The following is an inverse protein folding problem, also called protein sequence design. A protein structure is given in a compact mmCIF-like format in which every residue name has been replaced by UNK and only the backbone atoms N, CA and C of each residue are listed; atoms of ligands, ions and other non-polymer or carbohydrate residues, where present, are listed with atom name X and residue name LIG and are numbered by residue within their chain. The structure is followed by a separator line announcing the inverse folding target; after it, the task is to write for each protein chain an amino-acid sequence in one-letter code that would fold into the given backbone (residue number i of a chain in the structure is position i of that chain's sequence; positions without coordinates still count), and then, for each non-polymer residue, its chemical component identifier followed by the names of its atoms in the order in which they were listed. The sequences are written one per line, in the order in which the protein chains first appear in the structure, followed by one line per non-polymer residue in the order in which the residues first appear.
data_IF_114949423246
#
_entry.id   IF_114949423246
#
_cell.length_a   1.000
_cell.length_b   1.000
_cell.length_c   1.000
_cell.angle_alpha   90.00
_cell.angle_beta   90.00
_cell.angle_gamma   90.00
#
_symmetry.space_group_name_H-M   'P 1'
#
loop_
_entity.id
_entity.type
_entity.pdbx_description
1 polymer ?
#
# COMPACT_ATOMS: atom_id res chain seq x y z
N UNK A 1 -15.67 -43.93 3.43
CA UNK A 1 -15.39 -45.39 3.45
C UNK A 1 -13.59 -45.93 3.60
N UNK A 2 -13.41 -46.77 4.68
CA UNK A 2 -12.20 -46.82 4.53
C UNK A 2 -11.51 -48.02 3.49
N UNK A 3 -10.47 -47.94 3.10
CA UNK A 3 -9.75 -49.04 1.93
C UNK A 3 -8.79 -49.10 2.94
N UNK A 4 -8.49 -50.62 3.30
CA UNK A 4 -7.09 -50.87 4.61
C UNK A 4 -6.44 -51.31 3.74
N UNK A 5 -6.54 -52.04 2.35
CA UNK A 5 -5.38 -52.67 1.59
C UNK A 5 -4.48 -51.62 0.91
N UNK A 6 -5.04 -50.19 0.71
CA UNK A 6 -4.84 -48.82 -0.06
C UNK A 6 -4.32 -48.06 1.14
N UNK A 7 -4.95 -48.61 2.14
CA UNK A 7 -4.50 -47.38 3.43
C UNK A 7 -5.11 -46.04 3.60
N UNK A 8 -6.19 -45.59 2.80
CA UNK A 8 -7.16 -44.64 2.70
C UNK A 8 -8.56 -44.57 3.06
N UNK A 9 -8.69 -43.60 3.87
CA UNK A 9 -9.99 -43.62 4.27
C UNK A 9 -10.78 -41.94 3.86
N UNK A 10 -11.60 -42.27 2.96
CA UNK A 10 -12.31 -41.33 2.16
C UNK A 10 -13.83 -41.25 3.29
N UNK A 11 -13.97 -40.12 3.42
CA UNK A 11 -14.63 -39.27 4.54
C UNK A 11 -16.10 -38.34 3.93
N UNK A 12 -17.08 -38.56 3.56
CA UNK A 12 -18.33 -37.84 3.59
C UNK A 12 -18.82 -37.02 4.59
N UNK A 13 -19.25 -35.70 4.06
CA UNK A 13 -19.99 -35.66 5.63
C UNK A 13 -21.61 -35.26 5.01
N UNK A 14 -22.05 -35.37 6.64
CA UNK A 14 -23.91 -36.05 6.17
C UNK A 14 -24.61 -34.71 6.48
N UNK A 15 -24.15 -33.30 5.99
CA UNK A 15 -25.03 -31.81 5.74
C UNK A 15 -24.47 -30.93 6.04
N UNK A 16 -25.39 -29.50 5.86
CA UNK A 16 -24.33 -28.62 5.77
C UNK A 16 -23.93 -28.44 7.57
N UNK A 17 -23.14 -27.42 7.42
CA UNK A 17 -22.78 -27.28 8.58
C UNK A 17 -21.50 -28.16 9.23
N UNK A 18 -20.72 -29.30 8.43
CA UNK A 18 -20.18 -29.86 9.08
C UNK A 18 -18.64 -29.16 8.76
N UNK A 19 -17.93 -29.80 10.18
CA UNK A 19 -16.46 -29.42 9.93
C UNK A 19 -15.08 -30.05 10.71
N UNK A 20 -14.36 -29.88 10.22
CA UNK A 20 -13.21 -30.47 10.90
C UNK A 20 -12.03 -29.64 12.25
N UNK A 21 -12.14 -30.07 12.90
CA UNK A 21 -11.20 -29.06 14.13
C UNK A 21 -9.81 -29.47 14.24
N UNK A 22 -9.28 -28.75 14.09
CA UNK A 22 -7.71 -28.55 14.51
C UNK A 22 -7.09 -28.11 15.54
N UNK A 23 -7.30 -28.99 16.33
CA UNK A 23 -7.16 -28.56 17.89
C UNK A 23 -5.41 -27.44 18.29
N UNK A 24 -4.68 -28.28 17.72
CA UNK A 24 -3.12 -27.59 17.33
C UNK A 24 -2.87 -26.43 16.99
N UNK A 25 -3.88 -26.39 15.87
CA UNK A 25 -3.48 -25.11 14.94
C UNK A 25 -4.84 -24.16 14.92
N UNK A 26 -5.73 -24.38 16.24
CA UNK A 26 -6.63 -23.60 16.38
C UNK A 26 -7.22 -22.93 15.53
N UNK A 27 -7.92 -24.15 14.78
CA UNK A 27 -8.77 -23.49 13.62
C UNK A 27 -9.84 -25.01 13.37
N UNK A 28 -10.53 -24.38 12.70
CA UNK A 28 -11.85 -25.18 12.51
C UNK A 28 -11.72 -24.73 10.44
N UNK A 29 -12.17 -26.24 9.90
CA UNK A 29 -12.56 -25.68 8.64
C UNK A 29 -14.01 -26.13 8.24
N UNK A 30 -14.94 -26.15 7.57
CA UNK A 30 -16.22 -26.45 7.31
C UNK A 30 -15.80 -26.69 5.50
N UNK A 31 -16.28 -28.11 5.15
CA UNK A 31 -16.48 -28.79 4.33
C UNK A 31 -17.44 -30.25 3.91
N UNK A 32 -17.32 -30.52 2.85
CA UNK A 32 -18.25 -31.57 2.58
C UNK A 32 -17.55 -32.72 2.48
N UNK A 33 -15.64 -33.10 2.09
CA UNK A 33 -15.19 -34.36 2.07
C UNK A 33 -13.82 -33.89 2.30
N UNK A 34 -13.11 -35.52 2.85
CA UNK A 34 -11.38 -35.07 3.44
C UNK A 34 -11.28 -36.64 2.68
N UNK A 35 -10.26 -36.70 2.71
CA UNK A 35 -8.67 -38.27 2.21
C UNK A 35 -8.21 -37.94 3.68
N UNK A 36 -8.36 -39.34 4.03
CA UNK A 36 -6.96 -39.75 4.61
C UNK A 36 -6.19 -40.10 4.28
N UNK A 37 -4.74 -40.18 4.27
CA UNK A 37 -3.83 -41.11 3.84
C UNK A 37 -3.12 -41.69 5.17
N UNK A 38 -3.14 -42.69 5.47
CA UNK A 38 -2.80 -43.66 6.57
C UNK A 38 -1.20 -43.75 6.79
N UNK A 39 -0.53 -43.49 5.77
CA UNK A 39 0.91 -44.04 5.47
C UNK A 39 1.66 -42.61 4.77
N UNK A 40 1.30 -41.94 4.89
CA UNK A 40 1.70 -40.21 4.80
C UNK A 40 1.25 -39.59 6.59
N UNK A 41 0.15 -40.34 7.32
CA UNK A 41 -0.14 -38.93 8.06
C UNK A 41 -0.78 -38.19 7.89
N UNK A 42 -1.34 -37.86 6.62
CA UNK A 42 -2.00 -36.68 5.43
C UNK A 42 -3.36 -36.56 5.61
N UNK A 43 -3.98 -35.43 5.60
CA UNK A 43 -5.29 -35.32 5.25
C UNK A 43 -5.61 -34.21 4.02
N UNK A 44 -5.89 -34.86 3.31
CA UNK A 44 -6.56 -34.25 2.25
C UNK A 44 -7.87 -33.32 1.96
N UNK A 45 -7.91 -32.26 2.30
CA UNK A 45 -9.35 -31.54 2.32
C UNK A 45 -9.94 -30.78 0.85
N UNK A 46 -10.53 -30.89 1.02
CA UNK A 46 -11.37 -30.12 -0.78
C UNK A 46 -10.96 -30.84 -1.90
N UNK A 47 -10.66 -29.91 -2.75
CA UNK A 47 -10.06 -30.03 -4.29
C UNK A 47 -8.30 -29.24 -4.42
N UNK A 48 -7.44 -29.88 -4.33
CA UNK A 48 -6.25 -28.53 -4.21
C UNK A 48 -5.94 -28.64 -5.48
N UNK A 49 -6.72 -29.35 -6.53
CA UNK A 49 -6.40 -29.03 -8.53
C UNK A 49 -6.95 -28.49 -9.03
N UNK A 50 -8.50 -27.84 -7.97
CA UNK A 50 -9.10 -26.84 -8.38
C UNK A 50 -8.81 -25.48 -8.61
N UNK A 51 -8.60 -24.51 -9.49
CA UNK A 51 -8.29 -23.34 -10.01
C UNK A 51 -9.38 -22.69 -9.56
N UNK A 52 -8.93 -21.49 -8.80
CA UNK A 52 -10.35 -20.01 -9.17
C UNK A 52 -10.35 -19.36 -10.11
N UNK A 53 -11.34 -18.76 -10.64
CA UNK A 53 -11.43 -18.00 -11.41
C UNK A 53 -11.52 -16.44 -10.09
N UNK A 54 -10.27 -16.11 -10.31
CA UNK A 54 -9.80 -14.98 -9.68
C UNK A 54 -10.88 -13.84 -10.21
N UNK A 55 -11.36 -13.21 -11.30
CA UNK A 55 -12.90 -12.53 -11.44
C UNK A 55 -13.71 -12.56 -10.62
N UNK A 56 -14.13 -14.18 -10.57
CA UNK A 56 -15.38 -14.29 -9.66
C UNK A 56 -15.08 -14.02 -8.40
N UNK A 57 -14.12 -14.98 -7.51
CA UNK A 57 -13.79 -14.62 -6.64
C UNK A 57 -13.74 -12.79 -6.23
N UNK A 58 -12.86 -12.54 -6.84
CA UNK A 58 -12.98 -10.48 -6.32
C UNK A 58 -14.46 -10.21 -5.99
N UNK A 59 -15.38 -10.53 -6.95
CA UNK A 59 -17.05 -9.96 -6.82
C UNK A 59 -17.26 -11.08 -5.57
N UNK A 60 -16.99 -11.91 -5.04
CA UNK A 60 -17.21 -12.69 -4.14
C UNK A 60 -18.18 -14.16 -4.23
N UNK A 61 -18.48 -14.25 -5.65
CA UNK A 61 -18.78 -15.03 -6.20
C UNK A 61 -18.45 -16.42 -6.16
N UNK A 62 -18.96 -17.53 -6.51
CA UNK A 62 -18.33 -18.99 -6.40
C UNK A 62 -16.88 -19.07 -5.39
N UNK A 63 -17.30 -18.78 -4.34
CA UNK A 63 -16.13 -19.30 -2.79
C UNK A 63 -16.45 -20.80 -2.88
N UNK A 64 -16.35 -21.53 -3.73
CA UNK A 64 -16.19 -23.21 -3.23
C UNK A 64 -14.93 -23.55 -2.43
N UNK A 65 -15.36 -24.94 -1.53
CA UNK A 65 -13.93 -25.30 -0.92
C UNK A 65 -14.18 -25.26 0.31
N UNK A 66 -12.83 -25.52 1.18
CA UNK A 66 -13.30 -25.57 2.35
C UNK A 66 -13.02 -23.80 2.63
N UNK A 67 -13.86 -23.51 3.84
CA UNK A 67 -13.73 -22.16 4.85
C UNK A 67 -13.10 -22.50 6.37
N UNK A 68 -11.91 -22.12 6.28
CA UNK A 68 -11.55 -21.80 7.17
C UNK A 68 -11.35 -20.62 8.26
N UNK A 69 -11.88 -21.33 9.62
CA UNK A 69 -12.02 -20.11 10.38
C UNK A 69 -10.92 -20.26 11.80
N UNK A 70 -10.40 -19.46 12.27
CA UNK A 70 -9.38 -19.23 13.86
C UNK A 70 -10.38 -19.26 14.76
N UNK A 71 -10.46 -20.34 15.75
CA UNK A 71 -10.82 -20.36 17.21
C UNK A 71 -10.10 -20.04 18.08
N UNK A 72 -8.55 -18.81 17.76
CA UNK A 72 -8.10 -18.65 18.78
C UNK A 72 -8.50 -17.04 19.43
N UNK A 73 -8.58 -17.01 20.32
CA UNK A 73 -9.45 -15.93 20.94
C UNK A 73 -8.46 -14.43 20.66
N UNK A 74 -7.05 -14.23 20.13
CA UNK A 74 -6.54 -13.16 20.09
C UNK A 74 -6.77 -12.86 17.88
N UNK A 75 -7.79 -13.79 17.21
CA UNK A 75 -7.63 -13.95 15.97
C UNK A 75 -9.00 -13.03 15.41
N UNK A 76 -9.93 -12.84 16.59
CA UNK A 76 -11.27 -12.54 16.21
C UNK A 76 -12.22 -13.18 14.95
N UNK A 77 -12.00 -14.55 15.05
CA UNK A 77 -12.70 -15.27 13.88
C UNK A 77 -11.61 -15.17 12.57
N UNK A 78 -10.72 -15.01 12.25
CA UNK A 78 -10.17 -14.35 11.15
C UNK A 78 -10.35 -15.81 10.30
N UNK A 79 -11.25 -15.67 8.81
CA UNK A 79 -11.24 -16.72 7.80
C UNK A 79 -10.85 -16.34 6.85
N UNK A 80 -10.89 -17.01 5.84
CA UNK A 80 -10.86 -17.23 4.27
C UNK A 80 -11.43 -18.66 3.73
N UNK A 81 -11.38 -18.40 2.71
CA UNK A 81 -11.36 -20.10 1.74
C UNK A 81 -10.33 -20.97 1.40
N UNK A 82 -10.35 -21.37 0.85
CA UNK A 82 -9.20 -22.26 -0.05
C UNK A 82 -10.16 -23.27 -0.81
N UNK A 83 -9.18 -24.04 -2.11
CA UNK A 83 -10.15 -24.78 -2.72
C UNK A 83 -9.58 -25.92 -1.82
N UNK A 84 -9.14 -26.14 -1.57
CA UNK A 84 -8.28 -28.20 -0.86
C UNK A 84 -7.29 -27.20 -0.03
N UNK A 85 -7.08 -27.94 0.69
CA UNK A 85 -5.97 -27.95 1.84
C UNK A 85 -5.16 -29.90 2.32
N UNK A 86 -4.08 -29.34 2.42
CA UNK A 86 -3.23 -30.15 2.88
C UNK A 86 -2.82 -30.28 4.10
N UNK A 87 -3.32 -31.22 4.89
CA UNK A 87 -3.07 -31.34 6.74
C UNK A 87 -2.18 -32.69 6.84
N UNK A 88 -0.95 -31.68 7.85
CA UNK A 88 -0.07 -32.87 8.50
C UNK A 88 -0.08 -33.36 9.83
N UNK A 89 -0.32 -34.86 10.09
CA UNK A 89 -0.93 -34.98 11.62
C UNK A 89 0.34 -34.89 12.66
N UNK A 90 1.53 -35.33 12.17
CA UNK A 90 2.77 -34.84 12.82
C UNK A 90 3.20 -33.99 13.04
N UNK A 91 3.14 -33.01 11.90
CA UNK A 91 3.45 -31.36 12.33
C UNK A 91 2.59 -30.65 12.34
N UNK A 92 1.70 -30.63 12.58
CA UNK A 92 0.50 -30.31 12.28
C UNK A 92 0.67 -28.68 11.67
N UNK A 93 0.68 -29.03 10.47
CA UNK A 93 1.00 -27.94 9.15
C UNK A 93 -0.29 -27.84 8.29
N UNK A 94 -1.00 -26.80 8.54
CA UNK A 94 -2.34 -26.98 7.29
C UNK A 94 -1.57 -26.37 6.49
N UNK A 95 -1.71 -26.57 4.93
CA UNK A 95 -1.20 -26.20 3.58
C UNK A 95 -2.44 -25.57 2.84
N UNK A 96 -2.65 -24.63 2.96
CA UNK A 96 -3.92 -24.27 2.13
C UNK A 96 -3.48 -23.77 0.61
N UNK A 97 -4.51 -24.25 -0.28
CA UNK A 97 -3.96 -24.10 -1.84
C UNK A 97 -5.35 -23.45 -2.38
N UNK A 98 -5.04 -22.30 -3.15
CA UNK A 98 -5.62 -21.78 -4.42
C UNK A 98 -6.72 -20.53 -3.35
N UNK A 99 -6.30 -20.04 -1.91
CA UNK A 99 -7.04 -18.71 -1.21
C UNK A 99 -6.80 -17.61 -2.76
N UNK A 100 -7.88 -17.13 -2.58
CA UNK A 100 -8.43 -16.17 -3.41
C UNK A 100 -8.13 -14.48 -3.17
N UNK A 101 -8.09 -14.36 -1.57
CA UNK A 101 -8.10 -13.34 -0.56
C UNK A 101 -7.98 -14.47 0.58
N UNK A 102 -7.22 -13.09 1.65
CA UNK A 102 -7.82 -12.93 2.96
C UNK A 102 -8.54 -11.24 3.52
N UNK A 103 -9.57 -11.07 3.85
CA UNK A 103 -9.29 -9.66 4.39
C UNK A 103 -9.27 -9.74 6.17
N UNK A 104 -8.32 -8.46 6.22
CA UNK A 104 -8.06 -8.38 7.22
C UNK A 104 -8.03 -6.72 7.52
N UNK A 105 -9.03 -6.13 8.35
CA UNK A 105 -9.47 -4.66 8.82
C UNK A 105 -10.26 -4.32 7.62
N UNK A 106 -9.28 -3.37 6.87
CA UNK A 106 -10.58 -2.64 5.27
C UNK A 106 -9.75 -3.25 4.09
N UNK A 107 -8.51 -3.91 4.50
CA UNK A 107 -7.87 -4.59 3.25
C UNK A 107 -8.10 -5.67 2.99
N UNK A 108 -7.84 -6.59 1.61
CA UNK A 108 -7.61 -7.38 1.18
C UNK A 108 -6.29 -7.87 0.65
N UNK A 109 -5.68 -9.20 1.34
CA UNK A 109 -4.57 -10.00 1.05
C UNK A 109 -5.01 -10.51 0.29
N UNK A 110 -3.68 -10.93 -0.87
CA UNK A 110 -3.95 -11.62 -1.97
C UNK A 110 -2.43 -12.84 -1.37
N UNK A 111 -2.77 -14.01 -1.44
CA UNK A 111 -1.05 -14.24 -1.26
C UNK A 111 -0.76 -14.98 -2.72
N UNK A 112 0.48 -15.20 -2.68
CA UNK A 112 1.29 -15.53 -4.01
C UNK A 112 1.04 -16.69 -4.01
N UNK A 113 -0.12 -17.04 -5.50
CA UNK A 113 -0.23 -18.40 -5.85
C UNK A 113 -1.31 -19.19 -5.08
N UNK A 114 -1.87 -17.82 -4.35
CA UNK A 114 -2.96 -18.19 -3.42
C UNK A 114 -2.41 -19.41 -1.96
N UNK A 115 -1.00 -19.72 -1.83
CA UNK A 115 -0.75 -20.39 -0.91
C UNK A 115 -0.80 -19.68 0.92
N UNK A 116 -1.44 -20.39 1.67
CA UNK A 116 -1.70 -20.32 3.08
C UNK A 116 -1.27 -20.97 3.60
N UNK A 117 -0.61 -20.97 4.94
CA UNK A 117 0.22 -22.01 5.69
C UNK A 117 0.30 -21.58 6.81
N UNK A 118 -0.88 -22.82 7.57
CA UNK A 118 -1.08 -22.40 9.20
C UNK A 118 -0.15 -23.21 9.98
N UNK A 119 0.30 -22.88 11.19
CA UNK A 119 1.33 -23.64 11.82
C UNK A 119 0.47 -24.33 12.96
N UNK A 120 0.75 -24.20 14.50
CA UNK A 120 0.28 -24.31 15.56
C UNK A 120 -0.19 -23.07 16.18
N UNK A 121 -0.99 -22.97 17.33
CA UNK A 121 -1.31 -21.98 17.62
C UNK A 121 -1.62 -20.75 16.65
N UNK A 122 -2.18 -20.71 15.89
CA UNK A 122 -2.38 -20.10 14.78
C UNK A 122 -1.98 -19.31 14.23
N UNK A 123 -0.61 -19.73 14.96
CA UNK A 123 -0.05 -19.05 13.56
C UNK A 123 0.14 -18.91 11.99
N UNK A 124 -0.41 -17.96 11.15
CA UNK A 124 0.15 -18.23 9.97
C UNK A 124 1.01 -17.51 9.20
N UNK A 125 2.24 -18.35 8.43
CA UNK A 125 3.06 -18.31 7.61
C UNK A 125 3.20 -16.75 6.73
N UNK A 126 4.07 -16.02 6.98
CA UNK A 126 4.48 -14.73 6.58
C UNK A 126 4.11 -15.30 4.97
N UNK A 127 2.94 -14.12 4.30
CA UNK A 127 2.59 -14.73 2.55
C UNK A 127 3.72 -13.20 2.26
N UNK A 128 4.48 -14.07 1.55
CA UNK A 128 5.69 -13.08 0.65
C UNK A 128 5.29 -12.99 -0.76
N UNK A 129 5.77 -11.70 -1.73
CA UNK A 129 5.49 -11.49 -2.86
C UNK A 129 3.72 -12.00 -3.53
N UNK A 130 3.28 -10.90 -1.96
CA UNK A 130 1.67 -11.11 -1.82
C UNK A 130 1.20 -9.40 -2.53
N UNK A 131 0.09 -9.05 -2.35
CA UNK A 131 0.04 -8.19 -3.05
C UNK A 131 -1.42 -7.56 -1.64
N UNK A 132 -1.74 -6.43 -1.40
CA UNK A 132 -2.56 -5.33 -0.70
C UNK A 132 -3.23 -4.94 -1.15
N UNK A 133 -4.76 -4.81 -1.32
CA UNK A 133 -5.61 -3.58 -1.65
C UNK A 133 -6.33 -3.14 -0.44
N UNK A 134 -6.11 -1.84 -0.41
CA UNK A 134 -5.49 -1.30 1.18
C UNK A 134 -6.92 -1.08 2.01
N UNK A 135 -8.14 -1.26 0.63
CA UNK A 135 -9.29 -0.51 1.07
C UNK A 135 -10.15 -1.40 -0.05
N UNK A 136 -10.89 -2.43 0.95
CA UNK A 136 -12.17 -2.94 -0.48
C UNK A 136 -13.22 -2.23 -0.43
N UNK A 137 -12.94 -1.14 -0.31
CA UNK A 137 -14.73 0.17 -0.07
C UNK A 137 -14.08 0.81 -1.26
N UNK A 138 -13.11 1.66 -1.63
CA UNK A 138 -13.27 2.82 -2.23
C UNK A 138 -11.67 1.95 -3.25
N UNK A 139 -11.15 1.03 -2.76
CA UNK A 139 -9.89 0.33 -3.85
C UNK A 139 -9.08 1.32 -4.40
N UNK A 140 -8.87 2.71 -4.17
CA UNK A 140 -7.76 3.57 -4.72
C UNK A 140 -6.18 2.60 -4.66
N UNK A 141 -5.72 2.05 -4.10
CA UNK A 141 -4.68 1.95 -3.42
C UNK A 141 -4.17 -0.01 -3.69
N UNK A 142 -3.12 0.09 -4.85
CA UNK A 142 -2.82 -1.49 -4.61
C UNK A 142 -1.69 -1.60 -4.27
N UNK A 143 -0.79 -2.40 -3.02
CA UNK A 143 0.89 -2.51 -2.90
C UNK A 143 1.18 -3.64 -3.48
N UNK A 144 2.08 -3.58 -3.76
CA UNK A 144 2.55 -5.24 -4.36
C UNK A 144 3.69 -5.64 -3.88
N UNK A 145 4.33 -6.72 -4.11
CA UNK A 145 5.61 -7.25 -3.61
C UNK A 145 5.66 -7.18 -1.98
N UNK A 146 4.33 -7.61 -1.88
CA UNK A 146 4.36 -7.24 -0.15
C UNK A 146 4.80 -8.66 0.58
N UNK A 147 5.58 -8.57 1.84
CA UNK A 147 5.55 -9.14 2.74
C UNK A 147 4.82 -9.07 3.94
N UNK A 148 3.57 -9.98 4.11
CA UNK A 148 2.84 -9.33 4.83
C UNK A 148 2.34 -10.57 6.40
N UNK A 149 2.60 -10.04 7.26
CA UNK A 149 2.27 -11.19 8.57
C UNK A 149 0.94 -10.94 8.92
N UNK A 150 -0.15 -11.80 9.22
CA UNK A 150 -1.54 -11.75 9.53
C UNK A 150 -1.61 -11.97 11.02
N UNK A 151 -1.92 -11.27 11.58
CA UNK A 151 -2.36 -11.78 13.25
C UNK A 151 -3.34 -12.30 13.70
N UNK A 152 -4.54 -11.42 13.35
CA UNK A 152 -5.69 -11.57 13.31
C UNK A 152 -6.70 -11.02 12.22
N UNK A 153 -8.17 -10.68 12.37
CA UNK A 153 -9.05 -10.34 11.61
C UNK A 153 -8.98 -8.54 11.43
N UNK A 154 -8.05 -7.99 12.41
CA UNK A 154 -8.19 -6.69 12.19
C UNK A 154 -6.82 -6.16 12.53
N UNK A 155 -5.76 -7.07 11.99
CA UNK A 155 -4.51 -7.08 12.79
C UNK A 155 -3.36 -7.81 11.55
N UNK A 156 -2.60 -6.73 10.81
CA UNK A 156 -1.34 -7.21 10.16
C UNK A 156 -0.28 -6.29 10.26
N UNK A 157 1.03 -6.86 9.82
CA UNK A 157 1.79 -6.02 9.45
C UNK A 157 2.87 -5.93 8.37
N UNK A 158 2.91 -5.43 7.14
CA UNK A 158 3.36 -5.60 5.56
C UNK A 158 4.28 -4.72 5.59
N UNK A 159 5.08 -4.63 4.75
CA UNK A 159 5.86 -3.89 4.26
C UNK A 159 5.74 -4.06 2.57
N UNK A 160 6.37 -3.36 1.26
CA UNK A 160 6.13 -3.64 -0.07
C UNK A 160 5.84 -2.36 -1.09
N UNK A 161 5.67 -2.84 -2.56
CA UNK A 161 6.14 -1.56 -3.52
C UNK A 161 4.59 -1.15 -3.71
N UNK A 162 4.36 0.29 -3.50
CA UNK A 162 3.62 0.96 -4.43
C UNK A 162 4.24 2.05 -5.82
N UNK A 163 3.41 1.37 -6.68
CA UNK A 163 3.70 2.20 -8.20
C UNK A 163 2.39 3.28 -8.33
N UNK A 164 3.60 4.66 -8.25
CA UNK A 164 2.95 5.76 -8.14
C UNK A 164 2.94 6.19 -10.09
N UNK A 165 2.11 6.27 -10.94
CA UNK A 165 1.99 6.82 -12.06
C UNK A 165 1.56 8.13 -11.98
N UNK A 166 2.72 8.85 -12.72
CA UNK A 166 2.84 10.02 -13.39
C UNK A 166 1.41 10.62 -14.11
N UNK A 167 1.34 11.47 -14.70
CA UNK A 167 0.56 12.26 -15.20
C UNK A 167 0.42 11.23 -16.92
N UNK A 168 2.00 11.34 -17.75
CA UNK A 168 2.15 10.35 -18.78
C UNK A 168 2.45 8.78 -18.26
N UNK A 169 1.76 8.40 -17.42
CA UNK A 169 1.67 6.98 -17.04
C UNK A 169 2.92 6.37 -17.00
N UNK A 170 4.40 7.16 -16.63
CA UNK A 170 5.51 6.87 -16.37
C UNK A 170 5.22 6.44 -14.72
N UNK A 171 6.29 5.42 -14.46
CA UNK A 171 5.96 4.56 -13.16
C UNK A 171 7.21 5.20 -12.24
N UNK A 172 6.85 4.86 -11.02
CA UNK A 172 7.74 5.29 -10.20
C UNK A 172 7.68 4.45 -8.34
N UNK A 173 8.85 3.58 -8.37
CA UNK A 173 8.20 2.49 -7.27
C UNK A 173 8.30 3.55 -5.82
N UNK A 174 7.48 3.75 -4.95
CA UNK A 174 7.25 3.81 -3.80
C UNK A 174 7.50 2.56 -2.45
N UNK A 175 8.78 2.62 -2.05
CA UNK A 175 8.68 1.59 -0.69
C UNK A 175 7.75 2.02 0.44
N UNK A 176 6.93 0.73 0.81
CA UNK A 176 6.33 1.59 2.10
C UNK A 176 7.33 0.31 3.06
N UNK A 177 7.94 0.64 4.01
CA UNK A 177 8.16 0.07 4.50
C UNK A 177 7.78 -0.55 6.16
N UNK A 178 6.07 -0.13 6.18
CA UNK A 178 5.10 -0.16 7.36
C UNK A 178 3.89 0.19 6.51
N UNK A 179 3.17 -1.24 6.55
CA UNK A 179 1.88 -1.26 6.20
C UNK A 179 0.70 -1.40 7.34
N UNK A 180 0.28 -1.07 7.84
CA UNK A 180 -0.44 -1.85 8.65
C UNK A 180 -2.10 -1.07 9.15
N UNK A 181 -3.08 -1.45 9.92
CA UNK A 181 -4.17 -0.53 9.98
C UNK A 181 -3.86 -0.14 11.26
N UNK A 182 -4.44 1.44 11.34
CA UNK A 182 -4.80 2.16 12.45
C UNK A 182 -5.56 2.23 13.74
N UNK A 183 -5.88 2.59 14.16
CA UNK A 183 -6.87 2.74 15.34
C UNK A 183 -8.50 2.01 15.45
N UNK A 184 -8.75 3.11 14.14
CA UNK A 184 -10.08 2.30 13.28
C UNK A 184 -9.96 1.53 12.32
N UNK A 185 -9.09 0.89 12.31
CA UNK A 185 -8.99 -0.42 11.32
C UNK A 185 -8.93 0.19 9.96
N UNK A 186 -8.73 1.34 9.75
CA UNK A 186 -8.04 1.92 7.92
C UNK A 186 -6.62 1.77 7.91
N UNK A 187 -6.17 0.89 6.56
CA UNK A 187 -4.92 0.81 6.46
C UNK A 187 -4.35 2.11 6.15
N UNK A 188 -3.26 2.47 6.65
CA UNK A 188 -1.90 3.32 6.42
C UNK A 188 -0.71 3.07 6.30
N UNK A 189 0.03 3.70 5.47
CA UNK A 189 1.31 3.57 5.62
C UNK A 189 2.16 4.55 5.37
N UNK A 190 3.70 4.77 5.84
CA UNK A 190 4.71 5.16 5.57
C UNK A 190 6.17 4.98 5.08
N UNK A 191 6.44 5.87 3.72
CA UNK A 191 7.86 5.60 3.33
C UNK A 191 8.40 6.87 3.22
N UNK A 192 9.48 6.48 2.30
CA UNK A 192 10.63 7.54 2.66
C UNK A 192 10.95 8.14 1.20
N UNK A 193 11.37 8.60 0.26
CA UNK A 193 12.09 9.05 -0.91
C UNK A 193 12.98 10.13 -0.54
N UNK A 194 13.87 9.66 -0.74
CA UNK A 194 15.62 10.16 -0.51
C UNK A 194 15.85 10.71 -2.28
N UNK A 195 16.19 11.83 -1.89
CA UNK A 195 16.53 12.68 -2.93
C UNK A 195 17.59 11.72 -4.27
N UNK A 196 18.54 11.41 -3.98
CA UNK A 196 19.34 10.40 -4.61
C UNK A 196 18.45 9.67 -5.72
N UNK A 197 16.68 9.57 -5.16
CA UNK A 197 15.98 8.02 -6.01
C UNK A 197 15.59 8.97 -7.21
N UNK A 198 15.58 10.51 -7.05
CA UNK A 198 15.13 11.34 -8.44
C UNK A 198 13.56 11.27 -8.61
N UNK A 199 13.15 11.18 -7.50
CA UNK A 199 11.35 11.02 -7.35
C UNK A 199 10.92 12.09 -8.23
N UNK A 200 10.01 12.17 -8.76
CA UNK A 200 9.20 13.41 -9.33
C UNK A 200 7.72 13.07 -9.90
N UNK A 201 7.23 14.09 -9.44
CA UNK A 201 5.54 14.18 -9.38
C UNK A 201 5.10 13.87 -10.59
N UNK A 202 5.86 14.84 -11.79
CA UNK A 202 5.92 14.76 -12.90
C UNK A 202 7.70 15.26 -13.77
N UNK A 203 7.30 14.83 -14.74
CA UNK A 203 8.27 15.73 -15.63
C UNK A 203 8.75 17.67 -14.80
N UNK A 204 8.16 18.08 -14.47
CA UNK A 204 8.10 19.64 -14.17
C UNK A 204 8.29 19.87 -12.30
N UNK A 205 7.88 18.87 -11.54
CA UNK A 205 8.21 18.77 -10.22
C UNK A 205 8.78 17.26 -9.27
N UNK A 206 10.03 17.62 -8.90
CA UNK A 206 10.47 16.84 -8.29
C UNK A 206 10.34 16.76 -6.51
N UNK A 207 10.02 15.68 -6.29
CA UNK A 207 9.89 15.41 -4.39
C UNK A 207 11.13 14.63 -3.72
N UNK A 208 11.34 15.16 -2.31
CA UNK A 208 11.76 14.33 -1.64
C UNK A 208 11.21 14.87 -0.25
N UNK A 209 11.05 13.51 0.55
CA UNK A 209 10.65 13.99 1.98
C UNK A 209 9.58 12.15 2.54
N UNK A 210 9.05 12.53 3.28
CA UNK A 210 8.13 11.48 3.66
C UNK A 210 6.87 11.56 2.65
N UNK A 211 6.41 10.17 2.68
CA UNK A 211 5.19 9.76 1.93
C UNK A 211 4.02 9.32 2.80
N UNK A 212 2.61 9.34 2.76
CA UNK A 212 1.85 8.60 3.19
C UNK A 212 0.63 8.15 2.45
N UNK A 213 0.23 6.97 3.21
CA UNK A 213 -1.26 6.12 2.34
C UNK A 213 -1.99 6.51 3.16
N UNK A 214 -3.20 6.98 2.92
CA UNK A 214 -4.49 6.62 3.70
C UNK A 214 -5.44 5.73 3.12
N UNK A 215 -5.62 4.81 3.11
CA UNK A 215 -6.80 4.14 2.30
C UNK A 215 -7.88 4.24 1.87
N UNK A 216 -8.20 5.53 2.57
CA UNK A 216 -10.02 6.44 2.53
C UNK A 216 -9.72 7.42 0.96
N UNK A 217 -7.89 8.23 1.04
CA UNK A 217 -8.20 9.30 0.66
C UNK A 217 -7.76 8.50 -1.22
N UNK A 218 -7.87 9.45 -1.97
CA UNK A 218 -7.80 8.82 -3.60
C UNK A 218 -6.27 9.07 -3.43
N UNK A 219 -5.34 10.31 -3.14
CA UNK A 219 -4.02 10.55 -3.65
C UNK A 219 -3.45 10.37 -2.33
N UNK A 220 -1.73 10.17 -2.40
CA UNK A 220 -1.13 10.05 -1.17
C UNK A 220 -0.34 11.64 -0.71
N UNK A 221 -0.19 11.22 0.18
CA UNK A 221 0.12 12.64 1.38
C UNK A 221 1.37 12.65 1.26
N UNK A 222 1.89 13.79 1.28
CA UNK A 222 3.38 14.15 1.01
C UNK A 222 4.06 15.40 2.18
N UNK A 223 4.44 15.07 2.42
CA UNK A 223 5.31 16.03 3.59
C UNK A 223 7.33 16.09 3.69
N UNK A 224 7.29 16.82 3.02
CA UNK A 224 8.97 17.08 2.64
C UNK A 224 9.30 18.61 2.16
N UNK A 225 9.90 18.42 0.86
CA UNK A 225 10.49 19.45 -0.10
C UNK A 225 10.13 18.83 -1.58
N UNK A 226 10.09 19.78 -2.17
CA UNK A 226 9.37 19.67 -3.68
C UNK A 226 10.75 21.01 -4.44
N UNK A 227 11.01 21.07 -5.72
CA UNK A 227 11.46 22.28 -6.54
C UNK A 227 11.07 21.72 -8.03
N UNK A 228 10.54 22.84 -8.54
CA UNK A 228 10.79 22.88 -10.06
C UNK A 228 12.15 22.28 -10.78
N UNK A 229 11.76 21.25 -11.84
CA UNK A 229 12.95 20.91 -12.64
C UNK A 229 13.00 21.60 -14.06
N UNK A 230 14.21 22.33 -13.95
CA UNK A 230 14.60 23.70 -15.27
C UNK A 230 15.90 23.38 -15.26
N UNK A 231 16.37 23.78 -16.40
CA UNK A 231 18.05 23.75 -16.90
C UNK A 231 18.42 25.05 -16.70
N UNK A 232 17.56 26.33 -16.07
CA UNK A 232 18.06 27.82 -15.74
C UNK A 232 18.89 27.78 -14.91
N UNK A 233 20.11 28.26 -14.94
CA UNK A 233 21.13 28.76 -13.63
C UNK A 233 20.77 29.71 -12.38
N UNK A 234 19.91 30.28 -13.35
CA UNK A 234 19.66 31.52 -12.04
C UNK A 234 17.94 31.08 -11.22
N UNK A 235 17.76 29.82 -11.08
CA UNK A 235 16.54 29.86 -10.42
C UNK A 235 17.10 28.78 -9.70
N UNK A 236 16.53 29.09 -8.36
CA UNK A 236 16.45 28.78 -7.16
C UNK A 236 17.00 26.75 -7.21
N UNK A 237 17.53 25.88 -7.01
CA UNK A 237 17.19 24.30 -6.60
C UNK A 237 17.29 23.74 -5.68
N UNK A 238 17.14 24.74 -4.71
CA UNK A 238 16.56 24.55 -3.41
C UNK A 238 15.22 24.34 -2.68
N UNK A 239 14.63 23.06 -2.92
CA UNK A 239 13.97 22.17 -2.07
C UNK A 239 12.55 23.23 -1.15
N UNK A 240 11.59 23.84 -1.59
CA UNK A 240 10.95 24.22 -1.16
C UNK A 240 10.23 23.42 -0.42
N UNK A 241 9.80 23.63 0.66
CA UNK A 241 8.87 23.24 2.34
C UNK A 241 7.55 22.52 1.59
N UNK A 242 6.64 21.14 1.34
CA UNK A 242 5.67 21.44 0.61
C UNK A 242 5.05 20.32 1.90
N UNK A 243 3.57 20.27 1.92
CA UNK A 243 2.81 19.38 2.69
C UNK A 243 1.70 19.31 2.15
N UNK A 244 1.13 18.47 1.70
CA UNK A 244 -0.28 18.34 1.17
C UNK A 244 -0.19 16.95 0.24
N UNK A 245 -1.40 16.63 -0.03
CA UNK A 245 -1.92 15.46 -1.19
C UNK A 245 -1.50 16.07 -2.61
N UNK A 246 -0.99 15.12 -3.37
CA UNK A 246 -0.76 15.39 -4.77
C UNK A 246 -2.16 14.84 -5.50
N UNK A 247 -2.41 15.83 -6.33
CA UNK A 247 -3.24 14.85 -7.50
C UNK A 247 -2.01 14.38 -8.94
N UNK A 248 -1.41 13.52 -9.08
CA UNK A 248 -0.60 13.53 -10.31
C UNK A 248 -0.97 13.75 -11.89
N UNK A 249 -2.48 14.03 -12.08
CA UNK A 249 -3.20 15.03 -13.32
C UNK A 249 -3.30 16.32 -13.57
N UNK A 250 -3.13 16.92 -11.82
CA UNK A 250 -3.31 18.41 -11.57
C UNK A 250 -2.34 18.46 -10.25
N UNK A 251 -1.30 18.88 -10.51
CA UNK A 251 0.13 19.24 -9.79
C UNK A 251 -0.15 20.64 -8.93
N UNK A 252 -0.63 21.11 -8.05
CA UNK A 252 -0.92 22.21 -7.20
C UNK A 252 0.21 22.45 -6.26
N UNK A 253 1.09 23.03 -5.99
CA UNK A 253 2.13 23.57 -5.14
C UNK A 253 2.12 24.79 -4.35
N UNK A 254 1.48 24.67 -3.16
CA UNK A 254 1.02 26.02 -2.53
C UNK A 254 2.16 26.94 -2.07
N UNK A 255 2.43 28.37 -2.54
CA UNK A 255 3.56 28.86 -2.53
C UNK A 255 2.77 29.82 -0.99
N UNK A 256 3.49 29.71 0.21
CA UNK A 256 2.73 31.15 1.25
C UNK A 256 3.63 32.05 1.10
N UNK A 257 3.16 33.21 1.43
CA UNK A 257 3.81 34.21 2.04
C UNK A 257 5.23 34.34 3.27
N UNK A 258 6.20 34.15 2.73
CA UNK A 258 7.16 33.95 3.35
C UNK A 258 8.04 32.09 3.21
N UNK A 259 7.71 31.58 1.97
CA UNK A 259 8.02 30.14 1.57
C UNK A 259 9.34 30.10 2.49
N UNK A 260 9.80 29.05 2.81
CA UNK A 260 11.02 28.75 3.30
C UNK A 260 11.71 27.27 2.49
N UNK A 261 12.77 26.87 2.52
CA UNK A 261 13.60 25.78 2.15
C UNK A 261 13.23 24.54 3.03
N UNK A 262 13.89 23.11 2.55
CA UNK A 262 13.33 22.45 3.72
C UNK A 262 14.93 22.43 5.22
N UNK A 263 15.81 23.26 4.57
CA UNK A 263 16.68 24.09 5.47
C UNK A 263 16.13 25.61 6.64
N UNK A 264 15.24 25.61 6.37
CA UNK A 264 14.53 26.91 7.15
C UNK A 264 14.96 27.94 6.40
N UNK A 265 15.52 28.16 4.89
CA UNK A 265 15.93 29.03 4.49
C UNK A 265 14.88 30.27 3.67
N UNK A 266 14.75 31.43 3.67
CA UNK A 266 13.63 32.01 3.09
C UNK A 266 13.89 32.12 1.77
N UNK A 267 12.89 31.53 1.18
CA UNK A 267 13.08 31.49 -0.83
C UNK A 267 11.66 32.47 -0.97
N UNK A 268 12.44 33.02 -1.77
CA UNK A 268 11.80 34.63 -2.65
C UNK A 268 11.36 34.17 -3.91
N UNK A 269 9.98 34.69 -4.18
CA UNK A 269 9.87 34.77 -6.00
C UNK A 269 9.14 36.06 -5.63
N UNK A 270 9.10 36.81 -6.66
CA UNK A 270 9.05 38.11 -6.74
C UNK A 270 9.74 39.22 -7.50
N UNK A 271 9.79 41.09 -6.82
CA UNK A 271 11.16 41.50 -7.49
C UNK A 271 11.54 42.17 -5.84
N UNK A 272 12.85 42.17 -6.20
CA UNK A 272 13.18 42.39 -4.36
C UNK A 272 14.15 43.89 -4.53
N UNK A 273 14.61 44.35 -3.93
CA UNK A 273 15.45 45.52 -3.60
C UNK A 273 16.75 45.01 -2.63
N UNK A 274 17.64 45.36 -3.43
CA UNK A 274 19.13 44.92 -2.42
C UNK A 274 19.64 46.61 -2.03
N UNK A 275 19.80 46.98 -0.96
CA UNK A 275 20.12 47.91 -0.34
C UNK A 275 21.65 48.79 -0.60
N UNK A 276 22.40 47.08 -0.89
CA UNK A 276 23.72 47.39 -0.60
C UNK A 276 24.18 47.74 -2.08
N UNK A 277 23.50 47.01 -3.26
CA UNK A 277 23.24 47.81 -4.04
C UNK A 277 22.91 48.66 -4.95
N UNK A 278 21.87 48.81 -4.66
CA UNK A 278 20.76 49.69 -4.83
C UNK A 278 20.04 49.40 -6.35
N UNK A 279 19.86 48.22 -6.49
CA UNK A 279 18.83 47.22 -7.41
C UNK A 279 18.23 46.71 -7.15
N UNK A 280 17.00 46.68 -8.45
CA UNK A 280 16.21 45.63 -8.22
C UNK A 280 16.50 44.42 -8.91
N UNK A 281 16.32 43.41 -8.21
CA UNK A 281 16.00 41.52 -9.25
C UNK A 281 14.82 41.01 -8.61
N UNK A 282 15.14 40.62 -10.13
CA UNK A 282 13.62 39.07 -9.90
C UNK A 282 14.34 38.21 -9.33
N UNK A 283 13.76 37.22 -8.30
CA UNK A 283 13.88 35.80 -8.01
C UNK A 283 12.61 34.94 -7.96
N UNK A 284 12.69 33.83 -8.51
CA UNK A 284 11.94 32.55 -8.67
C UNK A 284 12.27 31.49 -8.20
N UNK A 285 11.40 31.21 -6.76
CA UNK A 285 11.69 30.02 -5.93
C UNK A 285 13.41 29.50 -5.39
N UNK A 286 13.95 30.77 -5.35
CA UNK A 286 15.46 31.68 -5.07
C UNK A 286 16.35 31.81 -4.02
N UNK A 287 16.78 31.03 -2.75
CA UNK A 287 17.16 31.76 -1.70
C UNK A 287 17.26 33.81 -1.92
N UNK A 288 16.99 33.97 -1.00
CA UNK A 288 17.01 35.47 -1.04
C UNK A 288 18.31 35.94 -0.54
N UNK A 289 18.94 36.65 -1.49
CA UNK A 289 20.40 36.86 -1.17
C UNK A 289 20.50 38.01 -0.39
N UNK A 290 21.12 38.34 0.58
CA UNK A 290 21.87 39.05 1.21
C UNK A 290 20.30 39.44 2.55
N UNK A 291 21.39 40.13 3.32
CA UNK A 291 20.25 40.44 4.91
C UNK A 291 19.56 41.93 4.27
N UNK A 292 20.24 42.60 3.07
CA UNK A 292 19.60 43.57 2.93
C UNK A 292 18.33 43.91 1.78
N UNK A 293 17.90 43.08 1.64
CA UNK A 293 17.21 42.65 0.68
C UNK A 293 15.58 43.18 1.46
N UNK A 294 14.78 44.01 0.38
CA UNK A 294 13.34 44.68 0.83
C UNK A 294 12.62 43.75 -0.22
N UNK A 295 11.39 43.33 -0.11
CA UNK A 295 10.47 43.17 -0.73
C UNK A 295 9.89 44.17 -1.38
N UNK A 296 9.82 44.13 -2.61
CA UNK A 296 8.78 44.74 -3.62
C UNK A 296 7.67 44.84 -4.04
N UNK A 297 7.70 43.53 -4.41
CA UNK A 297 6.21 42.96 -4.50
C UNK A 297 6.97 41.58 -4.91
N UNK A 298 6.03 40.25 -3.36
CA UNK A 298 5.91 39.19 -3.05
C UNK A 298 4.72 38.14 -4.01
N UNK A 299 5.33 37.14 -4.93
CA UNK A 299 4.33 36.74 -5.40
C UNK A 299 3.53 35.31 -4.55
N UNK A 300 2.44 35.42 -3.90
CA UNK A 300 2.08 33.97 -3.19
C UNK A 300 1.16 33.63 -3.74
N UNK A 301 0.56 32.62 -3.57
CA UNK A 301 -0.64 31.62 -4.06
C UNK A 301 -0.62 29.95 -4.68
N UNK A 302 -0.55 29.35 -5.81
CA UNK A 302 -0.54 28.08 -6.28
C UNK A 302 0.71 28.08 -7.32
N UNK A 303 1.52 27.49 -7.14
CA UNK A 303 2.31 27.23 -8.06
C UNK A 303 2.18 26.01 -8.65
N UNK A 304 1.82 26.52 -10.75
CA UNK A 304 1.44 25.25 -11.43
C UNK A 304 2.21 25.36 -12.58
N UNK A 305 2.28 24.25 -13.40
CA UNK A 305 3.16 24.28 -14.87
C UNK A 305 2.16 24.23 -15.96
N UNK A 306 1.99 25.32 -16.64
CA UNK A 306 1.04 25.60 -17.81
C UNK A 306 1.79 24.78 -19.24
N UNK A 307 0.73 24.16 -19.45
CA UNK A 307 1.49 23.09 -20.67
C UNK A 307 1.46 23.75 -22.41
N UNK A 308 0.68 24.72 -22.28
CA UNK A 308 0.24 25.25 -23.09
C UNK A 308 1.33 26.46 -23.59
N UNK A 309 1.85 27.37 -22.62
CA UNK A 309 2.71 27.98 -22.83
C UNK A 309 3.70 28.17 -22.38
N UNK A 310 4.35 26.67 -21.83
CA UNK A 310 5.38 25.63 -21.25
C UNK A 310 6.28 27.02 -20.56
N UNK A 311 5.22 27.01 -19.02
CA UNK A 311 5.83 27.92 -18.19
C UNK A 311 5.21 27.60 -16.84
N UNK A 312 6.26 28.10 -15.64
CA UNK A 312 5.87 27.73 -14.84
C UNK A 312 4.51 29.04 -14.04
N UNK A 313 3.66 28.99 -13.68
CA UNK A 313 2.80 30.03 -12.75
C UNK A 313 2.24 29.81 -11.37
N UNK A 314 2.57 31.18 -10.85
CA UNK A 314 2.00 31.37 -9.59
C UNK A 314 0.71 32.39 -9.91
N UNK A 315 -0.44 31.76 -9.77
CA UNK A 315 -1.82 32.03 -9.35
C UNK A 315 -2.26 32.81 -8.01
N UNK A 316 -3.11 33.43 -7.74
CA UNK A 316 -4.04 33.56 -6.75
C UNK A 316 -5.27 32.44 -6.61
N UNK A 317 -5.32 31.96 -5.74
CA UNK A 317 -6.53 31.01 -5.34
C UNK A 317 -8.39 31.91 -5.65
N UNK A 318 -8.11 32.67 -5.70
CA UNK A 318 -9.66 33.24 -6.12
C UNK A 318 -9.88 33.95 -7.58
N UNK A 319 -9.15 33.01 -8.76
CA UNK A 319 -9.64 33.20 -9.84
C UNK A 319 -10.87 31.84 -9.93
#
# INVERSE_FOLDING_TARGET
KIDFDQRIGDFITNGEGSYVKFDKNQYIAFMDRFKWYMDSEEMELGDTQKKIDTEAAEKGLDLEGPEFISVHPKQDSLRFFATGAKYNLKKYIIKCKNVPYINVADARMFPNNGDVTIFKNAVMDTLRNSSILANTVTKFHTIRNTTTNIFGRRSYLASGEYQYLDENEKPYLIKFNTIRPDTTGQTISEGLIDEKEKFQFNDHFSFAGKVYLFATNEFLFYEGGTKIVNNCKKIGKSYLQFTGEINPKDIQIPIPKKALDVKGAAVGTGLFYNQDTNMVYAAFLSLQGARSSKDVIEADGILTYDKENEMYEIYNKEK
#
